data_IF_707212882032
#
_entry.id   IF_707212882032
#
_cell.length_a   1.000
_cell.length_b   1.000
_cell.length_c   1.000
_cell.angle_alpha   90.00
_cell.angle_beta   90.00
_cell.angle_gamma   90.00
#
_symmetry.space_group_name_H-M   'P 1'
#
loop_
_entity.id
_entity.type
_entity.pdbx_description
1 polymer ?
#
# COMPACT_ATOMS: atom_id res chain seq x y z
N UNK A 1 -10.46 16.61 6.97
CA UNK A 1 -10.73 14.93 7.44
C UNK A 1 -9.10 13.99 7.04
N UNK A 2 -9.29 13.42 8.00
CA UNK A 2 -7.85 12.81 7.43
C UNK A 2 -8.00 11.44 6.99
N UNK A 3 -7.04 11.18 6.40
CA UNK A 3 -6.96 10.06 5.44
C UNK A 3 -6.60 8.55 6.38
N UNK A 4 -7.77 7.45 5.71
CA UNK A 4 -7.32 6.53 6.61
C UNK A 4 -6.78 5.04 5.56
N UNK A 5 -5.91 4.31 5.96
CA UNK A 5 -5.45 3.33 5.31
C UNK A 5 -6.28 2.24 5.58
N UNK A 6 -6.90 1.35 4.47
CA UNK A 6 -7.38 0.18 4.31
C UNK A 6 -6.16 -1.39 4.14
N UNK A 7 -5.52 -1.93 5.10
CA UNK A 7 -5.08 -2.60 4.05
C UNK A 7 -5.31 -4.34 3.75
N UNK A 8 -4.83 -4.25 2.45
CA UNK A 8 -5.23 -5.21 1.67
C UNK A 8 -4.29 -6.67 1.36
N UNK A 9 -3.06 -6.70 1.12
CA UNK A 9 -2.46 -7.62 0.81
C UNK A 9 -0.98 -7.47 1.50
N UNK A 10 -0.65 -8.78 2.40
CA UNK A 10 0.74 -8.42 2.63
C UNK A 10 1.48 -10.03 2.09
N UNK A 11 2.90 -9.53 1.71
CA UNK A 11 3.33 -11.34 1.15
C UNK A 11 4.69 -10.71 2.22
N UNK A 12 5.42 -11.86 2.53
CA UNK A 12 6.81 -12.38 3.39
C UNK A 12 7.26 -13.51 2.64
N UNK A 13 8.54 -13.18 2.53
CA UNK A 13 8.99 -14.51 2.85
C UNK A 13 9.92 -15.03 3.91
N UNK A 14 9.61 -16.50 4.41
CA UNK A 14 9.91 -16.74 5.79
C UNK A 14 10.72 -17.85 5.69
N UNK A 15 11.46 -18.20 6.46
CA UNK A 15 12.33 -19.44 6.60
C UNK A 15 12.69 -19.47 8.29
N UNK A 16 12.96 -21.00 8.31
CA UNK A 16 13.53 -21.39 9.79
C UNK A 16 14.65 -21.96 9.24
N UNK A 17 15.52 -21.62 10.29
CA UNK A 17 17.06 -21.94 10.26
C UNK A 17 17.28 -22.67 11.84
N UNK A 18 18.03 -24.46 11.30
CA UNK A 18 17.87 -25.48 12.17
C UNK A 18 16.91 -26.39 12.66
N UNK A 19 17.08 -27.35 13.72
CA UNK A 19 16.14 -28.53 12.95
C UNK A 19 14.46 -28.73 13.67
N UNK A 20 14.35 -27.53 14.65
CA UNK A 20 13.16 -27.76 15.40
C UNK A 20 12.40 -26.57 15.57
N UNK A 21 11.04 -26.74 15.71
CA UNK A 21 10.37 -25.77 15.82
C UNK A 21 9.87 -24.60 15.01
N UNK A 22 9.17 -23.43 15.80
CA UNK A 22 9.24 -22.27 14.64
C UNK A 22 7.81 -22.31 14.14
N UNK A 23 7.22 -21.65 14.45
CA UNK A 23 5.62 -21.39 14.29
C UNK A 23 5.57 -19.82 14.04
N UNK A 24 4.66 -19.59 13.41
CA UNK A 24 4.43 -17.58 13.11
C UNK A 24 3.00 -17.46 13.33
N UNK A 25 2.26 -16.20 13.88
CA UNK A 25 1.08 -16.03 13.94
C UNK A 25 1.30 -14.73 13.67
N UNK A 26 0.43 -14.11 12.38
CA UNK A 26 0.60 -12.85 11.77
C UNK A 26 -1.05 -12.09 12.04
N UNK A 27 -0.32 -10.33 12.35
CA UNK A 27 -1.61 -9.79 12.31
C UNK A 27 -1.50 -8.56 12.19
N UNK A 28 -2.86 -7.94 11.62
CA UNK A 28 -3.18 -6.80 11.34
C UNK A 28 -3.67 -6.06 13.24
N UNK A 29 -2.87 -5.63 13.43
CA UNK A 29 -3.63 -4.10 14.60
C UNK A 29 -3.88 -2.56 13.97
N UNK A 30 -4.76 -2.30 14.55
CA UNK A 30 -4.96 -1.14 13.90
C UNK A 30 -5.02 0.07 14.86
N UNK A 31 -5.13 1.74 14.91
CA UNK A 31 -4.45 2.65 15.73
C UNK A 31 -5.70 2.53 16.83
N UNK A 32 -6.85 1.99 16.87
CA UNK A 32 -7.55 1.63 18.28
C UNK A 32 -7.19 0.14 18.57
N UNK A 33 -6.02 -0.43 18.57
CA UNK A 33 -5.77 -1.64 18.87
C UNK A 33 -6.56 -2.77 18.67
N UNK A 34 -7.62 -2.89 17.69
CA UNK A 34 -8.23 -4.09 17.09
C UNK A 34 -7.25 -5.12 16.35
N UNK A 35 -6.98 -6.42 16.94
CA UNK A 35 -6.44 -7.08 16.21
C UNK A 35 -7.16 -8.36 15.18
N UNK A 36 -6.70 -8.35 14.46
CA UNK A 36 -7.49 -9.11 13.12
C UNK A 36 -5.54 -10.21 12.11
N UNK A 37 -6.51 -11.40 12.86
CA UNK A 37 -5.46 -12.52 12.45
C UNK A 37 -5.54 -12.05 10.40
N UNK A 38 -4.24 -12.47 10.12
CA UNK A 38 -3.71 -12.91 8.53
C UNK A 38 -3.60 -14.51 8.81
N UNK A 39 -2.69 -14.84 9.23
CA UNK A 39 -2.59 -16.51 9.18
C UNK A 39 -2.06 -16.41 10.90
N UNK A 40 -2.11 -18.09 11.03
CA UNK A 40 -2.01 -18.28 12.41
C UNK A 40 -1.05 -19.80 12.02
N UNK A 41 -0.08 -20.64 12.72
CA UNK A 41 0.48 -21.52 12.77
C UNK A 41 1.55 -21.10 11.77
N UNK A 42 1.65 -20.75 10.96
CA UNK A 42 2.49 -21.24 9.80
C UNK A 42 3.80 -21.39 10.11
N UNK A 43 4.02 -22.20 9.17
CA UNK A 43 5.35 -23.08 9.60
C UNK A 43 6.30 -23.17 8.40
N UNK A 44 7.28 -21.76 8.25
CA UNK A 44 7.88 -22.27 7.01
C UNK A 44 9.11 -22.49 6.67
N UNK A 45 9.12 -23.05 5.66
CA UNK A 45 10.26 -23.63 4.96
C UNK A 45 11.56 -23.89 5.96
N UNK A 46 12.48 -24.83 5.94
CA UNK A 46 13.37 -24.93 6.31
C UNK A 46 14.91 -24.54 5.35
N UNK A 47 16.46 -24.07 6.09
CA UNK A 47 17.37 -23.79 5.76
C UNK A 47 17.52 -22.92 4.65
N UNK A 48 17.73 -23.73 3.38
CA UNK A 48 17.79 -22.41 2.01
C UNK A 48 16.60 -22.23 1.23
N UNK A 49 15.25 -22.77 1.64
CA UNK A 49 13.67 -23.10 1.03
C UNK A 49 13.26 -21.73 1.62
N UNK A 50 13.09 -20.42 1.42
CA UNK A 50 12.20 -19.88 1.82
C UNK A 50 10.54 -19.74 1.11
N UNK A 51 9.75 -19.68 1.98
CA UNK A 51 8.08 -19.94 1.82
C UNK A 51 8.04 -18.78 1.35
N UNK A 52 7.13 -18.44 0.39
CA UNK A 52 6.71 -17.17 -0.11
C UNK A 52 5.33 -16.87 0.10
N UNK A 53 5.16 -16.31 1.26
CA UNK A 53 4.14 -15.91 1.79
C UNK A 53 3.20 -14.92 1.55
N UNK A 54 1.71 -15.33 0.53
CA UNK A 54 1.20 -14.34 0.05
C UNK A 54 -0.49 -14.62 0.68
N UNK A 55 -1.14 -13.52 1.49
CA UNK A 55 -1.90 -13.45 1.99
C UNK A 55 -2.61 -11.92 1.32
N UNK A 56 -4.03 -12.29 0.06
CA UNK A 56 -4.63 -11.14 -0.22
C UNK A 56 -5.97 -10.94 0.64
N UNK A 57 -6.36 -9.85 1.34
CA UNK A 57 -7.41 -9.87 2.43
C UNK A 57 -8.18 -8.22 1.88
N UNK A 58 -8.19 -8.54 0.55
CA UNK A 58 -8.45 -6.75 -0.19
C UNK A 58 -10.25 -6.86 -0.21
N UNK A 59 -10.62 -8.30 -0.26
CA UNK A 59 -12.08 -8.25 0.08
C UNK A 59 -12.52 -8.74 1.04
N UNK A 60 -11.69 -8.54 1.90
CA UNK A 60 -12.06 -8.49 3.85
C UNK A 60 -12.24 -7.42 4.60
N UNK A 61 -13.10 -7.73 5.52
CA UNK A 61 -13.46 -6.48 6.56
C UNK A 61 -12.20 -6.09 7.62
N UNK A 62 -10.95 -5.99 7.17
CA UNK A 62 -10.09 -5.58 7.91
C UNK A 62 -10.23 -4.15 7.89
N UNK A 63 -9.95 -4.19 9.60
CA UNK A 63 -10.16 -2.32 10.09
C UNK A 63 -9.24 -1.45 9.63
N UNK A 64 -9.81 -0.71 8.99
CA UNK A 64 -8.83 1.27 8.60
C UNK A 64 -8.04 0.99 9.91
N UNK A 65 -7.24 1.93 9.30
CA UNK A 65 -6.54 3.10 10.45
C UNK A 65 -6.22 4.45 10.24
N UNK A 66 -6.81 5.62 11.01
CA UNK A 66 -6.14 6.78 10.49
C UNK A 66 -4.95 7.36 11.13
N UNK A 67 -4.45 6.46 12.24
CA UNK A 67 -3.07 6.85 12.69
C UNK A 67 -2.31 5.15 12.96
N UNK A 68 -0.96 4.94 13.29
CA UNK A 68 -0.48 4.24 13.44
C UNK A 68 -1.23 2.81 13.48
N UNK A 69 -0.63 2.17 12.26
CA UNK A 69 -1.11 0.69 12.04
C UNK A 69 0.42 -0.17 11.96
N UNK A 70 -0.36 -1.63 12.40
CA UNK A 70 1.00 -2.62 12.40
C UNK A 70 0.58 -3.44 11.95
N UNK A 71 1.69 -4.24 11.38
CA UNK A 71 1.67 -6.03 11.10
C UNK A 71 2.70 -6.39 11.99
N UNK A 72 1.92 -7.66 12.82
CA UNK A 72 3.36 -8.01 14.04
C UNK A 72 3.00 -9.60 13.63
N UNK A 73 4.78 -9.49 14.09
CA UNK A 73 4.95 -11.50 13.62
C UNK A 73 5.25 -11.98 15.33
N UNK A 74 4.16 -12.41 15.78
CA UNK A 74 4.07 -13.70 16.80
C UNK A 74 5.21 -14.48 15.98
N UNK A 75 6.56 -14.95 16.95
CA UNK A 75 7.58 -16.05 16.79
C UNK A 75 7.23 -16.63 18.33
N UNK A 76 6.98 -18.51 17.74
CA UNK A 76 6.85 -19.08 19.14
C UNK A 76 7.40 -20.53 18.83
N UNK A 77 7.01 -21.59 19.81
CA UNK A 77 7.84 -22.43 19.86
C UNK A 77 9.12 -22.53 18.75
N UNK A 78 9.98 -21.73 19.42
CA UNK A 78 11.18 -21.43 18.65
C UNK A 78 12.61 -22.03 19.51
N UNK A 79 13.11 -23.07 19.16
CA UNK A 79 14.66 -23.31 20.28
C UNK A 79 15.35 -22.40 20.18
N UNK A 80 16.06 -22.31 21.48
CA UNK A 80 17.24 -21.24 21.87
C UNK A 80 18.02 -21.26 20.89
N UNK A 81 18.63 -22.07 20.24
CA UNK A 81 19.68 -21.90 18.90
C UNK A 81 18.94 -22.13 17.60
N UNK A 82 18.03 -22.29 17.44
CA UNK A 82 17.21 -21.68 16.48
C UNK A 82 16.81 -20.07 16.25
N UNK A 83 16.59 -19.37 14.44
CA UNK A 83 16.20 -18.58 14.16
C UNK A 83 15.03 -18.70 13.20
N UNK A 84 14.45 -17.72 12.89
CA UNK A 84 13.25 -17.43 11.97
C UNK A 84 14.02 -16.36 11.10
N UNK A 85 13.89 -16.12 10.12
CA UNK A 85 14.49 -15.37 8.72
C UNK A 85 13.02 -14.99 8.37
N UNK A 86 12.74 -13.61 8.53
CA UNK A 86 12.17 -12.91 7.30
C UNK A 86 12.57 -11.93 6.32
N UNK A 87 11.93 -11.80 5.18
CA UNK A 87 12.62 -11.13 4.09
C UNK A 87 11.45 -10.24 3.29
N UNK A 88 11.28 -9.31 2.40
CA UNK A 88 10.33 -9.02 1.58
C UNK A 88 9.41 -8.37 1.99
N UNK A 89 9.01 -8.02 3.02
CA UNK A 89 8.12 -8.13 3.86
C UNK A 89 7.27 -6.53 2.97
N UNK A 90 6.21 -7.05 2.36
CA UNK A 90 5.18 -5.55 1.90
C UNK A 90 3.74 -5.83 1.96
N UNK A 91 3.48 -5.01 3.04
CA UNK A 91 1.98 -4.12 2.92
C UNK A 91 1.51 -3.24 1.61
N UNK A 92 0.78 -3.67 1.19
CA UNK A 92 -0.25 -2.91 0.39
C UNK A 92 -1.64 -2.77 0.66
N UNK A 93 -2.16 -1.31 0.31
CA UNK A 93 -3.60 -1.53 1.06
C UNK A 93 -4.14 -0.24 0.26
N UNK A 94 -5.37 0.23 0.62
CA UNK A 94 -5.97 1.30 -0.40
C UNK A 94 -6.01 2.55 1.04
N UNK A 95 -5.99 4.09 0.21
CA UNK A 95 -5.95 4.86 1.34
C UNK A 95 -7.54 5.82 1.07
N UNK A 96 -8.26 5.73 1.54
CA UNK A 96 -9.40 6.38 1.42
C UNK A 96 -9.52 8.13 1.55
N UNK A 97 -10.49 8.95 0.68
CA UNK A 97 -10.09 10.17 0.78
C UNK A 97 -8.79 10.45 0.53
N UNK A 98 -7.97 9.92 -0.44
CA UNK A 98 -7.05 10.78 -1.34
C UNK A 98 -7.48 11.60 -2.02
N UNK A 99 -7.39 13.33 -1.40
CA UNK A 99 -7.60 14.32 -2.10
C UNK A 99 -6.23 14.77 -3.38
N UNK A 100 -6.92 14.61 -4.61
CA UNK A 100 -6.12 14.87 -5.61
C UNK A 100 -5.08 15.82 -5.39
N UNK A 101 -5.00 16.72 -4.19
CA UNK A 101 -4.17 17.88 -3.95
C UNK A 101 -2.93 17.58 -3.59
N UNK A 102 -3.26 16.14 -2.98
CA UNK A 102 -1.51 15.49 -2.16
C UNK A 102 -1.32 15.25 -2.76
N UNK A 103 -1.48 14.38 -3.49
CA UNK A 103 -0.56 13.78 -4.78
C UNK A 103 0.91 14.39 -4.98
N UNK A 104 1.85 14.05 -5.03
CA UNK A 104 2.92 14.87 -6.15
C UNK A 104 2.67 14.91 -7.59
N UNK A 105 1.87 15.58 -7.94
CA UNK A 105 1.64 16.00 -9.30
C UNK A 105 2.18 15.24 -10.02
N UNK A 106 1.53 13.57 -10.70
CA UNK A 106 2.33 12.79 -11.55
C UNK A 106 1.18 13.25 -12.71
N UNK A 107 2.72 13.98 -13.65
CA UNK A 107 1.95 14.66 -15.02
C UNK A 107 1.19 13.38 -15.62
N UNK A 108 0.55 13.53 -15.52
CA UNK A 108 -0.72 12.81 -16.26
C UNK A 108 -0.34 13.14 -17.97
N UNK A 109 0.25 12.20 -18.77
CA UNK A 109 0.38 12.37 -20.26
C UNK A 109 -0.75 13.00 -20.93
N UNK A 110 -1.94 12.93 -20.66
CA UNK A 110 -3.34 13.58 -21.27
C UNK A 110 -3.15 14.70 -20.58
N UNK A 111 -2.64 15.85 -19.83
CA UNK A 111 -3.32 16.96 -19.80
C UNK A 111 -2.90 18.00 -20.82
N UNK A 112 -4.47 18.08 -20.85
CA UNK A 112 -4.81 19.47 -22.39
C UNK A 112 -4.70 20.57 -21.62
N UNK A 113 -3.74 21.01 -22.50
CA UNK A 113 -3.58 22.48 -22.30
C UNK A 113 -4.06 22.87 -22.58
N UNK A 114 -4.29 24.88 -22.20
CA UNK A 114 -4.70 25.78 -23.17
C UNK A 114 -3.94 26.81 -22.80
N UNK A 115 -3.72 27.90 -23.81
CA UNK A 115 -2.91 29.26 -23.45
C UNK A 115 -3.85 30.22 -23.86
N UNK A 116 -3.54 31.13 -22.95
CA UNK A 116 -4.00 32.43 -22.87
C UNK A 116 -3.41 32.99 -24.30
N UNK A 117 -3.79 34.44 -24.95
CA UNK A 117 -3.12 35.07 -26.26
C UNK A 117 -2.02 35.64 -25.45
N UNK A 118 -1.70 35.41 -24.09
CA UNK A 118 -0.62 36.29 -23.37
C UNK A 118 0.59 35.11 -22.81
N UNK A 119 -0.05 33.96 -23.26
CA UNK A 119 1.07 32.65 -22.91
C UNK A 119 0.93 31.72 -21.77
N UNK A 120 0.26 32.29 -20.93
CA UNK A 120 -0.45 31.86 -19.63
C UNK A 120 -1.02 30.48 -19.76
N UNK A 121 -0.87 29.31 -18.98
CA UNK A 121 -1.35 28.46 -19.12
C UNK A 121 -2.48 27.83 -18.55
N UNK A 122 -3.72 27.68 -19.08
CA UNK A 122 -5.03 27.22 -18.35
C UNK A 122 -5.23 25.44 -18.22
N UNK A 123 -5.93 25.16 -17.65
CA UNK A 123 -6.22 23.72 -17.63
C UNK A 123 -7.96 23.35 -17.50
N UNK A 124 -8.81 24.46 -16.83
CA UNK A 124 -9.70 24.45 -17.44
C UNK A 124 -10.16 26.14 -17.70
N UNK A 125 -10.18 26.58 -18.89
CA UNK A 125 -10.44 27.45 -19.79
C UNK A 125 -12.03 28.35 -19.56
N UNK A 126 -11.82 29.11 -18.92
CA UNK A 126 -13.27 29.92 -19.49
C UNK A 126 -13.68 30.46 -20.19
N UNK A 127 -14.53 31.28 -21.00
CA UNK A 127 -14.93 31.75 -22.38
C UNK A 127 -14.26 32.67 -22.81
N UNK A 128 -14.16 32.89 -23.65
CA UNK A 128 -12.01 33.34 -24.76
C UNK A 128 -11.41 32.65 -25.24
N UNK A 129 -10.83 33.36 -25.98
CA UNK A 129 -9.86 32.98 -27.03
C UNK A 129 -8.43 32.34 -26.37
N UNK A 130 -7.99 31.12 -26.79
CA UNK A 130 -7.00 30.38 -26.46
C UNK A 130 -6.19 29.85 -28.08
N UNK A 131 -4.95 29.15 -26.87
CA UNK A 131 -4.45 28.41 -27.72
C UNK A 131 -4.07 27.06 -27.71
N UNK A 132 -4.82 26.38 -28.48
CA UNK A 132 -4.61 24.55 -27.66
C UNK A 132 -4.19 23.80 -29.50
N UNK A 133 -2.93 22.71 -28.84
CA UNK A 133 -2.48 22.59 -30.09
C UNK A 133 -1.78 23.24 -31.01
N UNK A 134 -1.48 24.48 -30.67
CA UNK A 134 -0.87 25.17 -32.02
C UNK A 134 -2.06 25.65 -32.57
N UNK A 135 -3.10 25.22 -32.11
CA UNK A 135 -4.45 26.25 -32.65
C UNK A 135 -5.22 27.31 -32.06
N UNK A 136 -5.23 28.25 -32.66
CA UNK A 136 -6.34 29.43 -32.21
C UNK A 136 -7.87 28.80 -31.95
N UNK A 137 -8.55 28.56 -31.09
CA UNK A 137 -9.59 28.35 -30.51
C UNK A 137 -10.70 29.32 -29.91
N UNK A 138 -12.11 29.27 -29.80
CA UNK A 138 -12.92 30.17 -29.13
C UNK A 138 -13.53 29.28 -28.38
N UNK A 139 -13.84 29.60 -27.25
CA UNK A 139 -14.39 28.41 -26.08
C UNK A 139 -15.46 29.74 -25.63
N UNK A 140 -16.91 29.26 -25.68
CA UNK A 140 -18.26 29.80 -25.77
C UNK A 140 -18.70 29.60 -24.68
#
# INVERSE_FOLDING_TARGET
>A
QGQSFKPGKLSFDAVRCGTDGGSVDVFWINDEGKKTEITSALKPDRNSNYSACSYDFSQDNFPSTQGEGKVVFYIYNLGTTKQIGLANIKLSGQIDDVKTDDLPSIIKEDDVYYYDMMGRKHLSPERGLYIHQGKKILIQ
#
